data_IF_946014981289
#
_entry.id   IF_946014981289
#
_cell.length_a   1.000
_cell.length_b   1.000
_cell.length_c   1.000
_cell.angle_alpha   90.00
_cell.angle_beta   90.00
_cell.angle_gamma   90.00
#
_symmetry.space_group_name_H-M   'P 1'
#
loop_
_entity.id
_entity.type
_entity.pdbx_description
1 polymer ?
#
# COMPACT_ATOMS: atom_id res chain seq x y z
N UNK A 1 14.94 -20.30 -61.27
CA UNK A 1 14.63 -19.42 -60.66
C UNK A 1 13.75 -19.30 -59.15
N UNK A 2 14.71 -19.08 -58.15
CA UNK A 2 14.15 -19.10 -57.04
C UNK A 2 13.37 -18.37 -56.07
N UNK A 3 12.10 -18.64 -55.58
CA UNK A 3 11.08 -17.69 -55.56
C UNK A 3 11.81 -17.53 -53.78
N UNK A 4 12.10 -16.54 -53.68
CA UNK A 4 12.46 -16.41 -51.71
C UNK A 4 11.18 -15.50 -51.03
N UNK A 5 10.41 -16.65 -50.89
CA UNK A 5 9.67 -16.28 -50.01
C UNK A 5 9.99 -15.90 -48.42
N UNK A 6 10.15 -14.52 -48.32
CA UNK A 6 10.18 -14.09 -46.98
C UNK A 6 9.10 -13.80 -46.16
N UNK A 7 9.15 -14.69 -45.16
CA UNK A 7 8.29 -14.64 -44.18
C UNK A 7 8.79 -13.83 -42.89
N UNK A 8 8.47 -12.47 -43.02
CA UNK A 8 8.27 -11.29 -42.33
C UNK A 8 7.17 -11.90 -40.77
N UNK A 9 8.23 -12.27 -39.68
CA UNK A 9 6.89 -12.76 -38.60
C UNK A 9 7.67 -11.40 -37.85
N UNK A 10 5.94 -10.48 -37.83
CA UNK A 10 5.82 -10.09 -36.83
C UNK A 10 5.57 -9.85 -35.77
N UNK A 11 6.27 -10.63 -34.50
CA UNK A 11 6.21 -10.29 -33.12
C UNK A 11 5.84 -8.67 -32.42
N UNK A 12 4.03 -8.98 -32.96
CA UNK A 12 3.59 -8.31 -31.91
C UNK A 12 3.39 -8.42 -30.32
N UNK A 13 4.73 -7.87 -29.77
CA UNK A 13 4.65 -7.49 -28.08
C UNK A 13 3.74 -6.53 -27.83
N UNK A 14 2.96 -7.11 -27.38
CA UNK A 14 1.33 -6.84 -26.74
C UNK A 14 2.29 -6.52 -25.04
N UNK A 15 2.16 -5.55 -24.81
CA UNK A 15 3.17 -5.28 -23.60
C UNK A 15 1.34 -4.80 -23.41
N UNK A 16 0.76 -5.63 -22.66
CA UNK A 16 -0.46 -5.51 -21.39
C UNK A 16 0.04 -4.49 -20.28
N UNK A 17 0.00 -3.36 -20.57
CA UNK A 17 0.67 -2.67 -19.00
C UNK A 17 -0.58 -3.04 -18.43
N UNK A 18 -0.81 -4.14 -17.57
CA UNK A 18 -1.83 -3.78 -16.56
C UNK A 18 -1.70 -2.77 -15.18
N UNK A 19 -2.38 -1.81 -15.42
CA UNK A 19 -2.11 -0.76 -14.51
C UNK A 19 -2.58 -1.37 -12.61
N UNK A 20 -1.42 -1.00 -11.95
CA UNK A 20 -1.92 -1.38 -10.34
C UNK A 20 -2.43 -0.50 -9.57
N UNK A 21 -4.19 -0.12 -10.56
CA UNK A 21 -4.87 0.46 -9.67
C UNK A 21 -4.89 -0.05 -8.02
N UNK A 22 -5.09 1.52 -7.03
CA UNK A 22 -5.30 1.15 -5.31
C UNK A 22 -6.83 1.11 -5.45
N UNK A 23 -7.27 0.03 -4.59
CA UNK A 23 -8.27 -0.44 -3.80
C UNK A 23 -8.67 0.45 -2.25
N UNK A 24 -9.94 0.96 -2.46
CA UNK A 24 -9.87 1.62 -1.34
C UNK A 24 -10.85 0.77 -0.31
N UNK A 25 -10.80 0.87 1.17
CA UNK A 25 -11.90 0.65 2.06
C UNK A 25 -12.10 1.69 3.01
N UNK A 26 -12.97 1.96 3.77
CA UNK A 26 -13.12 2.86 5.01
C UNK A 26 -13.58 4.04 3.91
N UNK A 27 -12.98 5.39 4.62
CA UNK A 27 -12.71 6.86 4.31
C UNK A 27 -11.75 6.59 3.65
N UNK A 28 -11.98 7.59 2.42
CA UNK A 28 -10.78 8.55 1.87
C UNK A 28 -9.73 9.23 2.80
N UNK A 29 -8.49 9.67 2.80
CA UNK A 29 -7.64 10.27 3.64
C UNK A 29 -6.48 11.03 2.99
N UNK A 30 -6.21 11.83 3.30
CA UNK A 30 -4.30 12.06 2.75
C UNK A 30 -3.64 11.06 2.59
N UNK A 31 -4.01 10.03 3.19
CA UNK A 31 -2.98 8.85 2.78
C UNK A 31 -3.25 8.36 1.44
N UNK A 32 -4.95 7.88 1.11
CA UNK A 32 -5.22 7.73 0.10
C UNK A 32 -5.14 8.29 -1.30
N UNK A 33 -5.06 10.01 -1.03
CA UNK A 33 -4.37 10.40 -1.53
C UNK A 33 -3.10 10.49 -2.32
N UNK A 34 -2.99 10.61 -1.14
CA UNK A 34 -1.06 10.59 -1.31
C UNK A 34 -0.51 9.45 -2.51
N UNK A 35 -1.32 8.34 -1.87
CA UNK A 35 -1.01 7.08 -2.49
C UNK A 35 -1.72 7.35 -4.11
N UNK A 36 -2.53 7.80 -4.21
CA UNK A 36 -3.18 7.93 -5.95
C UNK A 36 -2.25 8.34 -6.57
N UNK A 37 -1.93 9.37 -5.86
CA UNK A 37 -0.55 10.13 -6.71
C UNK A 37 0.50 10.09 -6.57
N UNK A 38 1.04 9.16 -5.86
CA UNK A 38 2.47 8.67 -6.19
C UNK A 38 2.24 7.52 -7.04
N UNK A 39 1.51 6.50 -7.21
CA UNK A 39 1.51 5.30 -7.83
C UNK A 39 1.25 5.81 -9.62
N UNK A 40 0.65 7.20 -10.27
CA UNK A 40 0.13 8.05 -11.20
C UNK A 40 -0.58 7.12 -11.66
N UNK A 41 -1.84 6.64 -11.63
CA UNK A 41 -2.74 5.95 -11.60
C UNK A 41 -4.12 5.90 -10.90
N UNK A 42 -4.74 5.70 -11.61
CA UNK A 42 -6.44 6.27 -11.45
C UNK A 42 -6.67 5.01 -10.23
N UNK A 43 -7.65 5.64 -9.06
CA UNK A 43 -8.28 5.00 -8.00
C UNK A 43 -9.51 4.36 -8.03
N UNK A 44 -9.66 2.59 -7.69
CA UNK A 44 -10.76 2.30 -7.80
C UNK A 44 -11.02 2.13 -6.41
N UNK A 45 -12.46 3.28 -5.99
CA UNK A 45 -13.01 2.80 -4.77
C UNK A 45 -13.79 1.85 -4.67
N UNK A 46 -13.70 0.36 -4.11
CA UNK A 46 -14.29 -0.72 -4.49
C UNK A 46 -14.35 -1.53 -2.94
N UNK A 47 -15.79 -1.21 -2.20
CA UNK A 47 -15.67 -2.41 -0.96
C UNK A 47 -15.16 -3.82 -1.37
N UNK A 48 -15.34 -4.65 -2.05
CA UNK A 48 -14.53 -5.81 -2.25
C UNK A 48 -13.89 -6.11 -3.62
N UNK A 49 -13.28 -4.85 -4.06
CA UNK A 49 -12.11 -5.59 -5.69
C UNK A 49 -10.80 -5.26 -4.94
N UNK A 50 -10.05 -6.47 -5.07
CA UNK A 50 -8.69 -5.74 -4.83
C UNK A 50 -8.79 -6.74 -6.69
N UNK A 51 -7.67 -5.61 -6.93
CA UNK A 51 -6.76 -5.42 -8.56
C UNK A 51 -5.95 -6.84 -8.28
N UNK A 52 -5.59 -7.65 -8.86
CA UNK A 52 -4.48 -8.64 -8.76
C UNK A 52 -2.86 -8.13 -8.82
N UNK A 53 -2.69 -6.99 -9.39
CA UNK A 53 -1.67 -6.48 -9.34
C UNK A 53 -1.19 -5.07 -8.52
N UNK A 54 -2.46 -4.55 -7.76
CA UNK A 54 -2.87 -3.29 -7.32
C UNK A 54 -2.49 -3.50 -5.94
N UNK A 55 -2.24 -2.29 -5.48
CA UNK A 55 -2.31 -1.98 -3.80
C UNK A 55 -3.90 -1.90 -3.21
N UNK A 56 -3.49 -2.10 -2.09
CA UNK A 56 -5.22 -2.30 -1.33
C UNK A 56 -4.83 -1.40 0.08
N UNK A 57 -5.24 -0.04 0.09
CA UNK A 57 -5.32 1.16 1.21
C UNK A 57 -6.98 0.92 2.18
N UNK A 58 -6.80 0.77 3.56
CA UNK A 58 -7.85 0.65 4.20
C UNK A 58 -7.68 1.51 5.21
N UNK A 59 -8.52 2.43 5.75
CA UNK A 59 -8.90 3.09 6.82
C UNK A 59 -9.49 2.64 7.56
N UNK A 60 -8.93 2.06 8.53
CA UNK A 60 -9.60 0.90 9.81
C UNK A 60 -10.37 1.50 10.83
N UNK A 61 -10.31 2.89 10.70
CA UNK A 61 -11.18 3.81 11.97
C UNK A 61 -12.82 4.00 10.82
N UNK A 62 -13.12 4.02 10.04
CA UNK A 62 -14.60 3.75 8.91
C UNK A 62 -14.62 2.58 8.55
N UNK A 63 -13.67 1.85 8.03
CA UNK A 63 -13.90 0.47 7.65
C UNK A 63 -15.10 -0.33 8.27
N UNK A 64 -16.20 -1.07 7.82
CA UNK A 64 -16.78 -2.15 8.47
C UNK A 64 -16.02 -3.13 8.85
N UNK A 65 -16.47 -3.88 9.81
CA UNK A 65 -15.97 -5.32 10.05
C UNK A 65 -15.85 -6.32 9.31
N UNK A 66 -17.11 -5.98 7.99
CA UNK A 66 -16.75 -7.16 6.85
C UNK A 66 -15.37 -6.76 6.30
N UNK A 67 -15.21 -5.64 6.02
CA UNK A 67 -14.38 -5.04 5.33
C UNK A 67 -12.89 -5.05 5.95
N UNK A 68 -12.80 -4.97 7.06
CA UNK A 68 -11.72 -5.46 7.60
C UNK A 68 -10.88 -6.84 7.97
N UNK A 69 -12.22 -7.58 7.64
CA UNK A 69 -12.18 -9.24 7.59
C UNK A 69 -11.49 -9.89 6.02
N UNK A 70 -12.61 -8.91 5.07
CA UNK A 70 -11.96 -9.20 4.00
C UNK A 70 -10.11 -8.79 3.83
N UNK A 71 -10.08 -7.20 4.31
CA UNK A 71 -8.26 -7.34 4.23
C UNK A 71 -7.88 -7.92 4.90
N UNK A 72 -8.51 -8.59 6.12
CA UNK A 72 -7.26 -9.71 6.55
C UNK A 72 -7.10 -11.07 5.87
N UNK A 73 -7.96 -11.56 5.14
CA UNK A 73 -7.87 -12.55 3.91
C UNK A 73 -6.56 -12.24 2.98
N UNK A 74 -6.64 -10.92 2.13
CA UNK A 74 -6.26 -10.18 1.32
C UNK A 74 -4.40 -10.61 1.55
N UNK A 75 -3.98 -9.92 3.02
CA UNK A 75 -3.31 -9.88 3.96
C UNK A 75 -2.85 -11.22 3.86
N UNK A 76 -3.30 -12.64 4.19
CA UNK A 76 -2.78 -13.79 4.13
C UNK A 76 -2.74 -14.27 3.35
N UNK A 77 -3.43 -14.12 1.79
CA UNK A 77 -3.05 -14.26 0.31
C UNK A 77 -1.65 -13.53 -0.19
N UNK A 78 -1.15 -12.88 0.97
CA UNK A 78 0.33 -12.04 0.54
C UNK A 78 -0.04 -11.05 -0.09
N UNK A 79 -0.88 -10.27 -0.58
CA UNK A 79 -1.16 -9.10 -1.28
C UNK A 79 -0.69 -7.81 -0.56
N UNK A 80 -0.39 -6.29 -1.16
CA UNK A 80 -0.12 -5.56 -1.03
C UNK A 80 -0.93 -4.81 -0.41
N UNK A 81 -0.91 -4.33 1.06
CA UNK A 81 -2.07 -3.85 1.81
C UNK A 81 -1.30 -3.12 2.82
N UNK A 82 -2.05 -1.77 2.34
CA UNK A 82 -1.68 -0.32 3.55
C UNK A 82 -2.62 -0.27 4.36
N UNK A 83 -2.19 0.00 5.36
CA UNK A 83 -3.68 -0.01 6.92
C UNK A 83 -2.94 1.00 7.60
N UNK A 84 -4.51 2.07 7.48
CA UNK A 84 -4.07 3.34 8.66
C UNK A 84 -4.82 3.21 9.72
N UNK A 85 -4.34 3.22 10.33
CA UNK A 85 -4.67 3.26 12.13
C UNK A 85 -4.73 5.01 12.28
N UNK A 86 -4.21 5.92 11.70
CA UNK A 86 -4.40 7.37 12.69
C UNK A 86 -4.87 7.99 13.29
N UNK A 87 -6.74 7.94 12.71
CA UNK A 87 -7.86 8.22 13.36
C UNK A 87 -7.81 7.15 14.31
N UNK A 88 -7.25 6.03 14.86
CA UNK A 88 -7.42 5.46 16.45
C UNK A 88 -6.63 5.74 17.36
N UNK A 89 -7.65 6.75 17.55
CA UNK A 89 -6.96 7.46 18.76
C UNK A 89 -6.10 6.58 20.43
N UNK A 90 -6.58 5.71 20.23
CA UNK A 90 -6.36 4.78 21.71
C UNK A 90 -5.64 3.58 20.96
N UNK A 91 -4.18 3.62 21.88
CA UNK A 91 -3.03 2.71 21.16
C UNK A 91 -3.90 1.52 21.53
N UNK A 92 -4.41 1.28 22.57
CA UNK A 92 -4.38 -0.55 23.09
C UNK A 92 -5.55 -0.90 21.62
N UNK A 93 -6.35 -0.11 20.89
CA UNK A 93 -7.39 -0.04 19.87
C UNK A 93 -6.40 -0.61 18.76
N UNK A 94 -4.99 0.48 18.68
CA UNK A 94 -4.40 0.14 17.85
C UNK A 94 -3.62 -1.08 17.34
N UNK A 95 -3.03 -1.37 18.80
CA UNK A 95 -2.43 -2.83 19.06
C UNK A 95 -3.36 -4.03 18.84
N UNK A 96 -5.08 -3.62 19.15
CA UNK A 96 -5.88 -4.89 19.14
C UNK A 96 -6.12 -5.04 17.52
N UNK A 97 -6.27 -4.02 16.62
CA UNK A 97 -6.05 -4.22 15.10
C UNK A 97 -5.21 -4.53 14.50
N UNK A 98 -3.75 -3.56 14.52
CA UNK A 98 -2.87 -4.61 14.14
C UNK A 98 -2.33 -5.80 14.31
N UNK A 99 -2.67 -6.29 15.83
CA UNK A 99 -2.75 -8.04 16.32
C UNK A 99 -4.09 -8.87 15.21
N UNK A 100 -4.89 -8.29 15.27
CA UNK A 100 -5.71 -9.14 14.28
C UNK A 100 -5.28 -9.10 12.88
N UNK A 101 -5.27 -8.09 12.17
CA UNK A 101 -4.95 -7.80 10.88
C UNK A 101 -3.53 -8.58 10.06
N UNK A 102 -2.32 -8.56 11.01
CA UNK A 102 -1.22 -9.07 10.87
C UNK A 102 -0.32 -9.88 11.69
N UNK A 103 -0.91 -9.87 13.21
CA UNK A 103 -0.13 -10.75 13.96
C UNK A 103 0.17 -10.57 15.12
N UNK A 104 0.95 -9.38 14.72
CA UNK A 104 2.16 -8.67 15.37
C UNK A 104 2.05 -7.90 16.42
N UNK A 105 0.88 -7.05 16.63
CA UNK A 105 0.17 -6.10 17.85
C UNK A 105 1.20 -5.39 18.47
N UNK A 106 1.07 -3.82 17.68
CA UNK A 106 1.91 -2.57 17.09
C UNK A 106 0.94 -1.76 17.21
N UNK A 107 1.38 -0.47 18.10
CA UNK A 107 0.36 1.01 17.64
C UNK A 107 0.88 1.71 16.43
N UNK A 108 1.72 1.40 15.65
CA UNK A 108 2.22 1.86 14.55
C UNK A 108 1.04 2.60 13.93
N UNK A 109 0.87 3.96 13.30
CA UNK A 109 -0.14 4.68 12.87
C UNK A 109 -0.37 4.21 11.23
N UNK A 110 0.67 4.18 10.55
CA UNK A 110 0.17 3.16 9.56
C UNK A 110 1.23 2.01 9.49
N UNK A 111 1.02 0.85 8.97
CA UNK A 111 1.40 -0.61 8.62
C UNK A 111 1.16 -0.86 7.24
N UNK A 112 2.60 -1.63 6.43
CA UNK A 112 2.50 -1.80 5.29
C UNK A 112 2.92 -3.53 5.05
N UNK A 113 2.04 -4.20 4.30
CA UNK A 113 1.76 -5.75 4.45
C UNK A 113 2.33 -6.11 3.07
N UNK A 114 2.84 -7.10 2.81
CA UNK A 114 3.05 -7.84 1.55
C UNK A 114 4.04 -9.27 1.57
N UNK A 115 4.17 -9.07 0.52
CA UNK A 115 5.93 -10.22 -0.16
C UNK A 115 6.50 -9.18 -0.72
N UNK A 116 8.00 -9.47 0.09
CA UNK A 116 9.00 -8.98 -0.56
C UNK A 116 10.18 -10.17 -0.82
N UNK A 117 10.83 -10.07 -2.27
CA UNK A 117 11.50 -11.41 -2.11
C UNK A 117 11.44 -13.16 -1.79
N UNK A 118 9.64 -12.90 -2.00
CA UNK A 118 9.22 -14.45 -1.04
C UNK A 118 8.88 -14.68 -0.06
N UNK A 119 8.94 -13.45 0.91
CA UNK A 119 9.00 -13.59 1.93
C UNK A 119 7.52 -12.75 2.30
N UNK A 120 7.02 -12.94 3.37
CA UNK A 120 6.14 -11.83 3.96
C UNK A 120 6.92 -10.75 4.97
N UNK A 121 6.28 -9.36 4.07
CA UNK A 121 6.81 -8.68 5.31
C UNK A 121 5.96 -7.73 5.92
N UNK A 122 5.97 -7.30 7.15
CA UNK A 122 5.17 -6.63 7.71
C UNK A 122 6.15 -5.08 8.00
N UNK A 123 5.55 -3.93 8.06
CA UNK A 123 7.20 -2.93 7.69
C UNK A 123 5.90 -1.80 8.88
N UNK A 124 5.89 -1.20 9.90
CA UNK A 124 5.59 -0.45 10.57
C UNK A 124 6.30 1.07 10.55
N UNK A 125 5.55 2.00 9.62
CA UNK A 125 5.38 3.32 9.95
C UNK A 125 5.17 4.42 11.05
N UNK A 126 6.50 4.99 11.98
CA UNK A 126 5.89 6.05 12.96
C UNK A 126 5.85 7.34 12.10
N UNK A 127 5.09 8.16 12.94
CA UNK A 127 4.95 9.39 12.68
C UNK A 127 5.76 10.41 13.29
N UNK A 128 6.40 9.70 14.16
CA UNK A 128 6.98 10.68 15.48
C UNK A 128 8.07 11.46 14.83
N UNK A 129 8.10 13.14 14.61
CA UNK A 129 9.43 14.00 14.41
C UNK A 129 9.91 13.73 15.39
N UNK A 130 11.13 14.10 15.56
CA UNK A 130 12.42 14.73 16.68
C UNK A 130 13.15 15.93 16.36
N UNK A 131 13.39 16.63 17.40
CA UNK A 131 14.21 17.70 17.07
C UNK A 131 15.63 17.31 17.17
N UNK A 132 17.14 18.03 17.07
CA UNK A 132 18.34 17.33 17.00
C UNK A 132 18.59 16.58 18.91
N UNK A 133 17.38 16.69 19.59
CA UNK A 133 17.91 16.25 20.89
C UNK A 133 17.14 14.49 20.98
N UNK A 134 16.87 14.60 20.10
CA UNK A 134 15.49 13.66 20.04
C UNK A 134 14.17 13.60 20.61
N UNK A 135 13.57 15.14 21.15
CA UNK A 135 13.09 15.30 21.35
C UNK A 135 11.75 15.05 20.48
N UNK A 136 10.44 14.56 20.58
CA UNK A 136 9.14 14.62 19.77
C UNK A 136 8.63 15.71 19.55
N UNK A 137 8.72 16.01 18.18
CA UNK A 137 8.05 17.88 17.91
C UNK A 137 6.88 17.32 17.22
N UNK A 138 5.60 18.47 18.20
CA UNK A 138 3.96 17.89 17.16
C UNK A 138 3.87 19.08 16.33
N UNK A 139 4.75 18.83 15.14
CA UNK A 139 3.96 19.22 14.05
C UNK A 139 3.05 18.61 13.33
N UNK A 140 2.00 19.05 12.87
CA UNK A 140 1.14 18.16 12.18
C UNK A 140 2.04 18.13 10.39
N UNK A 141 2.19 19.16 9.88
CA UNK A 141 2.51 19.08 8.64
C UNK A 141 3.72 18.08 8.58
N UNK A 142 4.65 18.17 9.16
CA UNK A 142 5.79 17.55 9.25
C UNK A 142 5.94 15.73 9.69
N UNK A 143 4.61 15.81 10.25
CA UNK A 143 4.62 14.41 10.76
C UNK A 143 4.02 13.83 9.32
N UNK A 144 2.94 14.18 9.03
CA UNK A 144 2.45 13.79 7.36
C UNK A 144 3.69 14.07 6.10
N UNK A 145 4.21 14.91 6.04
CA UNK A 145 5.17 14.89 5.62
C UNK A 145 6.45 13.63 5.91
N UNK A 146 6.77 13.31 7.13
CA UNK A 146 7.48 12.16 7.59
C UNK A 146 6.82 10.66 7.32
N UNK A 147 5.49 10.56 7.53
CA UNK A 147 4.81 9.43 7.03
C UNK A 147 5.06 8.95 5.51
N UNK A 148 4.73 10.17 4.81
CA UNK A 148 4.95 10.06 3.43
C UNK A 148 6.07 9.39 2.38
N UNK A 149 7.19 10.21 2.92
CA UNK A 149 8.53 10.09 2.34
C UNK A 149 8.93 8.88 3.00
N UNK A 150 8.04 8.13 4.44
CA UNK A 150 8.35 6.89 4.92
C UNK A 150 7.79 5.69 4.24
N UNK A 151 6.49 5.95 3.89
CA UNK A 151 5.94 5.19 2.86
C UNK A 151 6.26 5.09 1.73
N UNK A 152 6.44 6.02 0.84
CA UNK A 152 7.59 6.08 -0.09
C UNK A 152 8.30 5.34 -0.25
N UNK A 153 9.27 5.29 0.50
CA UNK A 153 10.46 4.15 0.52
C UNK A 153 10.13 2.65 1.30
N UNK A 154 8.77 2.89 1.56
CA UNK A 154 8.76 1.18 2.00
C UNK A 154 8.16 0.45 0.63
N UNK A 155 7.07 1.45 -0.11
CA UNK A 155 6.37 1.13 -1.17
C UNK A 155 7.60 0.65 -2.13
N UNK A 156 8.32 1.35 -2.90
CA UNK A 156 9.91 1.20 -3.84
C UNK A 156 10.04 -0.21 -3.47
N UNK A 157 9.99 -0.66 -2.43
CA UNK A 157 10.78 -2.24 -2.13
C UNK A 157 10.12 -3.10 -3.04
N UNK A 158 8.83 -3.13 -2.82
CA UNK A 158 7.63 -3.67 -3.24
C UNK A 158 7.66 -3.84 -5.33
N UNK A 159 8.46 -3.24 -5.65
CA UNK A 159 8.79 -2.84 -7.12
C UNK A 159 7.44 -2.71 -8.01
N UNK A 160 6.90 -1.58 -7.21
CA UNK A 160 5.14 -1.37 -7.63
C UNK A 160 5.73 -0.42 -8.73
N UNK A 161 6.54 -0.15 -9.11
CA UNK A 161 6.84 0.98 -10.29
C UNK A 161 7.76 0.40 -11.27
N UNK A 162 7.66 -1.17 -12.17
CA UNK A 162 8.14 -1.81 -12.91
C UNK A 162 9.36 -0.46 -13.65
N UNK A 163 10.75 -0.99 -13.56
CA UNK A 163 11.76 0.18 -13.99
C UNK A 163 11.07 0.92 -15.08
N UNK A 164 11.26 2.73 -14.11
CA UNK A 164 11.32 3.77 -14.62
C UNK A 164 12.64 3.75 -15.67
N UNK A 165 12.99 3.23 -16.65
CA UNK A 165 14.24 3.41 -17.43
C UNK A 165 13.87 4.61 -18.08
#
# INVERSE_FOLDING_TARGET
MQIKCFFIFSVLFFSCYLSAKISVSGNETDISDFLSNYINEGVEYSKYRFNRNGIYYIDVSTASTEEIEYVKSQIVDGKLVIIDLRNILSEDTRVMHSQFLTGLGVSSPIIVSGIYRGEFVVNMISSEVTDQNNQSIDIPEAENYSLEQSLKHVLKRFDLMGEVK
#
